data_IF_945940985898
#
_entry.id   IF_945940985898
#
_cell.length_a   1.000
_cell.length_b   1.000
_cell.length_c   1.000
_cell.angle_alpha   90.00
_cell.angle_beta   90.00
_cell.angle_gamma   90.00
#
_symmetry.space_group_name_H-M   'P 1'
#
loop_
_entity.id
_entity.type
_entity.pdbx_description
1 polymer ?
#
# COMPACT_ATOMS: atom_id res chain seq x y z
N UNK A 1 -6.98 -3.32 -14.06
CA UNK A 1 -5.52 -3.58 -13.77
C UNK A 1 -4.48 -2.07 -13.26
N UNK A 2 -3.98 -2.99 -12.24
CA UNK A 2 -3.12 -2.10 -11.24
C UNK A 2 -1.88 -1.49 -11.97
N UNK A 3 -1.93 0.05 -12.04
CA UNK A 3 -0.49 0.30 -13.06
C UNK A 3 0.52 0.61 -12.38
N UNK A 4 1.94 0.62 -13.01
CA UNK A 4 2.93 1.12 -12.46
C UNK A 4 3.11 2.19 -11.57
N UNK A 5 2.21 3.41 -11.71
CA UNK A 5 1.64 4.31 -11.04
C UNK A 5 1.12 4.33 -10.02
N UNK A 6 0.20 3.39 -9.91
CA UNK A 6 -0.70 3.21 -8.35
C UNK A 6 0.53 2.59 -7.69
N UNK A 7 1.26 1.59 -8.17
CA UNK A 7 2.60 1.05 -7.38
C UNK A 7 2.62 2.12 -6.34
N UNK A 8 3.64 2.50 -7.14
CA UNK A 8 4.73 4.36 -7.03
C UNK A 8 4.16 5.13 -6.24
N UNK A 9 3.22 5.68 -6.09
CA UNK A 9 1.98 6.03 -5.88
C UNK A 9 1.70 5.79 -4.22
N UNK A 10 1.45 4.01 -4.06
CA UNK A 10 1.43 3.53 -2.75
C UNK A 10 3.05 3.67 -1.59
N UNK A 11 3.84 3.20 -2.39
CA UNK A 11 4.89 3.68 -1.85
C UNK A 11 5.63 4.71 -1.21
N UNK A 12 5.23 5.74 -2.34
CA UNK A 12 5.28 7.35 -1.73
C UNK A 12 4.06 7.77 -0.21
N UNK A 13 3.16 6.92 -0.04
CA UNK A 13 2.20 6.79 0.70
C UNK A 13 2.80 6.12 2.26
N UNK A 14 3.34 5.30 1.83
CA UNK A 14 3.69 3.81 2.95
C UNK A 14 5.13 4.78 3.68
N UNK A 15 5.60 5.62 2.68
CA UNK A 15 6.75 6.44 2.89
C UNK A 15 6.44 7.59 3.92
N UNK A 16 5.42 8.09 3.99
CA UNK A 16 4.35 9.24 4.91
C UNK A 16 4.51 8.61 5.54
N UNK A 17 3.83 7.59 5.77
CA UNK A 17 3.26 6.70 6.88
C UNK A 17 4.30 6.22 7.67
N UNK A 18 5.72 5.68 7.53
CA UNK A 18 6.66 5.54 8.32
C UNK A 18 7.14 7.17 9.09
N UNK A 19 7.08 7.99 8.23
CA UNK A 19 7.43 9.36 8.99
C UNK A 19 6.21 9.38 9.95
N UNK A 20 5.12 9.45 9.45
CA UNK A 20 4.58 10.02 10.53
C UNK A 20 4.23 8.90 11.94
N UNK A 21 4.72 7.55 11.56
CA UNK A 21 4.86 6.42 12.51
C UNK A 21 5.90 7.12 13.40
N UNK A 22 7.54 7.67 13.06
CA UNK A 22 8.14 8.25 14.06
C UNK A 22 8.10 9.50 14.63
N UNK A 23 6.82 10.39 13.71
CA UNK A 23 6.94 11.70 14.58
C UNK A 23 5.43 11.29 15.37
N UNK A 24 5.01 9.90 15.58
CA UNK A 24 3.92 10.05 16.45
C UNK A 24 2.77 10.50 16.39
N UNK A 25 2.18 10.98 14.63
CA UNK A 25 0.77 11.76 14.65
C UNK A 25 -0.19 10.49 14.17
N UNK A 26 -0.74 10.12 15.09
CA UNK A 26 -2.15 9.19 15.17
C UNK A 26 -3.12 9.49 14.17
N UNK A 27 -3.85 10.90 13.91
CA UNK A 27 -4.52 11.49 13.18
C UNK A 27 -3.80 11.41 11.68
N UNK A 28 -2.57 11.41 11.31
CA UNK A 28 -2.02 11.26 10.26
C UNK A 28 -1.96 10.08 9.36
N UNK A 29 -1.31 9.12 9.84
CA UNK A 29 -1.57 7.70 10.04
C UNK A 29 -2.89 7.32 9.76
N UNK A 30 -3.73 7.64 10.48
CA UNK A 30 -5.19 7.22 9.52
C UNK A 30 -5.64 7.89 8.62
N UNK A 31 -5.40 9.04 8.24
CA UNK A 31 -5.64 9.67 6.86
C UNK A 31 -5.00 9.04 5.32
N UNK A 32 -3.32 8.78 6.19
CA UNK A 32 -2.65 8.11 5.08
C UNK A 32 -3.39 6.86 4.92
N UNK A 33 -3.21 5.99 5.95
CA UNK A 33 -4.17 4.90 5.73
C UNK A 33 -5.16 4.62 4.76
N UNK A 34 -5.93 5.63 4.89
CA UNK A 34 -7.36 5.62 4.09
C UNK A 34 -6.92 6.03 2.42
N UNK A 35 -6.08 6.65 2.41
CA UNK A 35 -5.81 7.43 1.17
C UNK A 35 -5.03 5.50 0.28
N UNK A 36 -4.07 5.32 1.43
CA UNK A 36 -3.63 4.11 0.94
C UNK A 36 -4.29 3.26 0.23
N UNK A 37 -5.50 2.60 0.80
CA UNK A 37 -6.35 1.96 0.78
C UNK A 37 -7.63 2.12 -0.40
N UNK A 38 -7.16 3.62 -0.66
CA UNK A 38 -7.97 3.96 -2.03
C UNK A 38 -7.43 4.13 -3.09
N UNK A 39 -5.69 4.00 -3.31
CA UNK A 39 -5.00 3.42 -4.00
C UNK A 39 -4.81 2.26 -4.43
N UNK A 40 -4.18 1.51 -3.34
CA UNK A 40 -4.22 0.44 -3.58
C UNK A 40 -5.38 -0.38 -3.20
N UNK A 41 -6.30 -1.15 -4.80
CA UNK A 41 -7.30 -1.72 -4.12
C UNK A 41 -6.55 -3.15 -3.55
N UNK A 42 -7.42 -2.94 -2.15
CA UNK A 42 -7.09 -4.43 -1.23
C UNK A 42 -8.49 -5.04 -1.18
N UNK A 43 -8.74 -6.33 -1.49
CA UNK A 43 -9.49 -6.87 -1.51
C UNK A 43 -10.22 -6.93 0.44
N UNK A 44 -10.67 -6.04 0.82
CA UNK A 44 -11.17 -6.01 2.30
C UNK A 44 -12.68 -6.56 2.21
N UNK A 45 -12.73 -8.20 2.46
CA UNK A 45 -14.31 -9.13 2.78
C UNK A 45 -15.21 -7.97 3.43
N UNK A 46 -15.96 -6.70 3.32
CA UNK A 46 -17.20 -5.88 3.92
C UNK A 46 -16.35 -5.76 5.30
N UNK A 47 -14.96 -5.73 5.26
CA UNK A 47 -14.72 -5.22 6.65
C UNK A 47 -13.96 -3.98 6.38
N UNK A 48 -13.91 -3.15 7.26
CA UNK A 48 -13.42 -1.86 7.60
C UNK A 48 -12.28 -1.81 8.01
N UNK A 49 -10.73 -1.53 6.59
CA UNK A 49 -9.30 -2.23 6.87
C UNK A 49 -9.08 -0.81 8.81
N UNK A 50 -8.34 -1.39 9.30
CA UNK A 50 -7.52 -1.53 10.33
C UNK A 50 -6.45 -0.22 9.74
N UNK A 51 -6.44 0.86 10.55
CA UNK A 51 -5.48 1.74 10.57
C UNK A 51 -3.93 0.99 10.60
N UNK A 52 -3.06 1.69 9.46
CA UNK A 52 -1.74 1.48 10.10
C UNK A 52 -1.57 2.44 11.00
N UNK A 53 -0.89 1.74 12.11
CA UNK A 53 -0.78 2.89 13.29
C UNK A 53 0.70 1.70 13.78
N UNK A 54 1.39 0.91 13.71
CA UNK A 54 2.14 -0.04 13.90
C UNK A 54 3.77 -0.56 12.67
N UNK A 55 4.70 -0.57 13.18
CA UNK A 55 5.68 -0.83 12.24
C UNK A 55 5.45 -2.37 11.65
N UNK A 56 4.92 -3.25 12.43
CA UNK A 56 4.40 -4.58 11.64
C UNK A 56 3.57 -4.02 10.44
N UNK A 57 2.56 -3.80 10.71
CA UNK A 57 1.39 -3.38 9.63
C UNK A 57 2.35 -2.74 8.46
N UNK A 58 3.01 -1.63 8.79
CA UNK A 58 3.12 -1.15 7.66
C UNK A 58 4.38 -2.09 6.66
N UNK A 59 5.50 -3.09 7.47
CA UNK A 59 5.66 -3.69 6.49
C UNK A 59 5.58 -4.58 5.91
N UNK A 60 4.06 -5.27 6.75
CA UNK A 60 3.49 -6.14 5.95
C UNK A 60 2.30 -5.76 4.49
N UNK A 61 2.14 -4.36 4.34
CA UNK A 61 2.27 -3.70 3.41
C UNK A 61 2.58 -3.07 2.44
N UNK A 62 4.07 -3.06 2.73
CA UNK A 62 5.03 -3.32 1.84
C UNK A 62 5.56 -4.68 1.29
N UNK A 63 5.27 -5.47 1.79
CA UNK A 63 6.01 -6.83 1.27
C UNK A 63 4.48 -6.96 0.33
N UNK A 64 3.01 -6.69 0.39
CA UNK A 64 2.30 -7.01 -0.16
C UNK A 64 2.52 -6.45 -1.09
N UNK A 65 2.68 -4.62 -1.20
CA UNK A 65 2.81 -3.98 -2.73
C UNK A 65 3.97 -4.57 -3.75
N UNK A 66 5.56 -4.92 -2.93
CA UNK A 66 6.80 -5.97 -3.74
C UNK A 66 6.01 -6.82 -4.47
N UNK A 67 5.12 -8.03 -3.59
CA UNK A 67 4.58 -8.65 -4.38
C UNK A 67 3.89 -8.86 -5.73
N UNK A 68 2.57 -7.46 -5.45
CA UNK A 68 1.88 -6.78 -6.56
C UNK A 68 2.43 -6.38 -7.98
N UNK A 69 3.50 -6.23 -7.49
CA UNK A 69 4.53 -5.37 -8.59
C UNK A 69 5.53 -6.27 -9.35
N UNK A 70 5.79 -7.37 -8.76
CA UNK A 70 6.29 -8.89 -9.50
C UNK A 70 5.23 -9.44 -10.07
N UNK A 71 3.89 -9.77 -9.54
CA UNK A 71 2.81 -10.65 -10.42
C UNK A 71 2.63 -9.46 -11.21
N UNK A 72 2.08 -8.00 -11.72
CA UNK A 72 2.16 -6.91 -12.64
C UNK A 72 3.38 -7.29 -13.62
N UNK A 73 4.56 -7.03 -12.92
CA UNK A 73 5.85 -7.37 -14.19
C UNK A 73 5.33 -8.78 -14.51
N UNK A 74 5.51 -10.11 -14.28
CA UNK A 74 4.78 -11.53 -14.51
C UNK A 74 4.17 -11.30 -15.56
N UNK A 75 2.60 -10.24 -15.83
CA UNK A 75 1.97 -10.53 -16.29
C UNK A 75 2.00 -9.69 -17.39
N UNK A 76 2.75 -8.90 -17.06
CA UNK A 76 3.07 -8.11 -18.68
C UNK A 76 4.23 -8.46 -19.52
N UNK A 77 5.07 -9.58 -19.20
CA UNK A 77 5.85 -10.44 -19.75
C UNK A 77 4.78 -11.11 -20.95
N UNK A 78 3.57 -12.10 -19.86
CA UNK A 78 3.33 -12.93 -20.65
C UNK A 78 2.17 -12.56 -21.37
N UNK A 79 2.16 -10.78 -21.68
CA UNK A 79 1.17 -10.34 -22.53
C UNK A 79 1.06 -10.06 -23.77
N UNK A 80 3.11 -10.14 -23.80
CA UNK A 80 3.44 -9.43 -25.23
C UNK A 80 3.83 -11.01 -25.94
N UNK A 81 3.59 -12.63 -25.26
CA UNK A 81 3.58 -13.26 -26.06
C UNK A 81 1.93 -13.55 -26.44
#
# INVERSE_FOLDING_TARGET
KLSKTKIAKGFTILEQLEEAIKKNKISLMVDLSSIFYTVIPTSFERIVPTPIVTKWNLQSNYDMLALLGDVEMVQSIQKDR
#
